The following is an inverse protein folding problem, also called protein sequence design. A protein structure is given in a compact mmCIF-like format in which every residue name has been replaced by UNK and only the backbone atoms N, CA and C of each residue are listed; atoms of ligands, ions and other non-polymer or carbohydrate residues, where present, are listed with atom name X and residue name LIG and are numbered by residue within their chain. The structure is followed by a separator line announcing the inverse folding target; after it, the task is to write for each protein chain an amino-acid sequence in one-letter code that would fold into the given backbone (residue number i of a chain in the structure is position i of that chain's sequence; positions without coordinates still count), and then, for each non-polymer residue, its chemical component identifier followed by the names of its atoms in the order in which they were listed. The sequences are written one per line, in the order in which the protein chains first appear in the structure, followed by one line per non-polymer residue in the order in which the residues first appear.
data_IF_693406219793
#
_entry.id   IF_693406219793
#
_cell.length_a   1.000
_cell.length_b   1.000
_cell.length_c   1.000
_cell.angle_alpha   90.00
_cell.angle_beta   90.00
_cell.angle_gamma   90.00
#
_symmetry.space_group_name_H-M   'P 1'
#
loop_
_entity.id
_entity.type
_entity.pdbx_description
1 polymer ?
#
# COMPACT_ATOMS: atom_id res chain seq x y z
N UNK A 1 29.07 22.42 42.96
CA UNK A 1 28.28 21.19 42.67
C UNK A 1 28.11 20.94 40.84
N UNK A 2 28.44 19.35 40.72
CA UNK A 2 29.26 19.14 39.33
C UNK A 2 28.00 19.07 38.37
N UNK A 3 28.25 19.91 36.95
CA UNK A 3 27.84 19.54 36.20
C UNK A 3 28.25 18.03 35.31
N UNK A 4 27.63 17.34 35.27
CA UNK A 4 27.86 15.46 34.73
C UNK A 4 27.30 15.71 33.38
N UNK A 5 28.11 15.85 32.46
CA UNK A 5 28.08 15.48 31.06
C UNK A 5 27.15 14.21 30.83
N UNK A 6 25.74 14.30 30.50
CA UNK A 6 25.21 13.34 30.19
C UNK A 6 24.13 13.44 28.65
N UNK A 7 24.70 12.55 28.14
CA UNK A 7 24.86 12.55 26.69
C UNK A 7 23.72 12.65 25.88
N UNK A 8 24.28 13.65 24.51
CA UNK A 8 23.46 13.69 23.40
C UNK A 8 22.02 13.85 23.27
N UNK A 9 21.02 13.82 24.13
CA UNK A 9 19.76 13.97 23.18
C UNK A 9 19.00 14.33 24.68
N UNK A 10 18.92 15.67 24.21
CA UNK A 10 17.92 17.19 24.88
C UNK A 10 16.49 16.40 24.86
N UNK A 11 15.80 16.04 25.35
CA UNK A 11 14.33 16.09 25.29
C UNK A 11 13.40 16.41 26.19
N UNK A 12 12.25 17.66 25.51
CA UNK A 12 11.70 18.43 26.27
C UNK A 12 9.79 18.02 26.05
N UNK A 13 8.94 18.35 26.77
CA UNK A 13 7.70 18.04 26.37
C UNK A 13 7.13 19.25 25.68
N UNK A 14 6.61 19.43 24.66
CA UNK A 14 6.08 20.08 23.79
C UNK A 14 4.71 19.95 24.13
N UNK A 15 3.98 21.06 23.92
CA UNK A 15 2.56 21.05 23.95
C UNK A 15 2.24 21.44 22.02
N UNK A 16 1.96 20.59 21.39
CA UNK A 16 0.75 21.32 19.76
C UNK A 16 -0.38 21.52 20.37
N UNK A 17 -0.57 22.50 18.81
CA UNK A 17 -1.59 22.91 18.95
C UNK A 17 -3.04 22.33 18.68
N UNK A 18 -2.91 21.22 18.86
CA UNK A 18 -4.13 20.03 18.66
C UNK A 18 -4.46 19.62 20.15
N UNK A 19 -3.42 20.17 21.17
CA UNK A 19 -3.79 20.16 23.05
C UNK A 19 -2.82 18.80 23.41
N UNK A 20 -2.10 18.15 22.34
CA UNK A 20 -1.38 17.01 22.55
C UNK A 20 -0.41 17.61 23.38
N UNK A 21 0.39 17.04 24.57
CA UNK A 21 1.71 17.27 25.29
C UNK A 21 2.95 15.75 25.18
N UNK A 22 3.53 16.30 24.25
CA UNK A 22 4.56 14.88 24.02
C UNK A 22 5.66 15.11 24.21
N UNK A 23 6.93 14.06 24.71
CA UNK A 23 8.20 14.34 24.70
C UNK A 23 8.86 14.00 23.23
N UNK A 24 9.62 15.42 23.05
CA UNK A 24 10.63 15.02 21.27
C UNK A 24 11.54 15.63 22.15
N UNK A 25 12.90 15.10 20.93
CA UNK A 25 13.96 15.53 20.54
C UNK A 25 14.05 17.19 20.80
N UNK A 26 14.88 17.89 21.37
CA UNK A 26 14.74 19.14 20.68
C UNK A 26 15.35 19.67 19.53
N UNK A 27 16.61 19.00 19.21
CA UNK A 27 17.32 18.87 17.92
C UNK A 27 16.14 18.56 16.53
N UNK A 28 14.93 18.07 17.01
CA UNK A 28 13.64 17.79 16.08
C UNK A 28 13.24 18.87 16.04
N UNK A 29 12.77 19.46 17.14
CA UNK A 29 11.42 20.74 16.62
C UNK A 29 12.52 22.07 16.50
N UNK A 30 13.52 22.37 17.41
CA UNK A 30 14.49 23.40 16.64
C UNK A 30 14.65 23.47 15.27
N UNK A 31 15.42 22.01 15.19
CA UNK A 31 15.64 22.16 13.25
C UNK A 31 14.21 21.75 12.60
N UNK A 32 13.22 22.21 12.26
CA UNK A 32 11.73 21.65 11.96
C UNK A 32 11.84 20.68 11.37
N UNK A 33 12.34 19.38 12.00
CA UNK A 33 11.62 18.68 11.34
C UNK A 33 10.83 17.81 12.14
N UNK A 34 10.14 18.20 13.26
CA UNK A 34 9.47 17.79 13.83
C UNK A 34 7.89 19.23 14.04
N UNK A 35 7.08 19.51 13.59
CA UNK A 35 6.16 21.05 13.64
C UNK A 35 5.19 20.54 14.20
N UNK A 36 4.56 18.97 14.63
CA UNK A 36 3.55 18.61 15.15
C UNK A 36 3.59 17.89 16.00
N UNK A 37 3.06 16.90 16.96
CA UNK A 37 2.82 16.26 18.44
C UNK A 37 2.80 14.92 17.63
N UNK A 38 3.12 14.99 15.93
CA UNK A 38 3.47 13.50 15.35
C UNK A 38 2.10 12.36 16.08
N UNK A 39 1.42 12.95 16.35
CA UNK A 39 0.39 11.80 16.41
C UNK A 39 -0.75 11.91 15.00
N UNK A 40 -0.11 10.62 14.34
CA UNK A 40 -1.12 10.39 12.68
C UNK A 40 -2.51 10.05 12.95
N UNK A 41 -3.10 9.74 13.74
CA UNK A 41 -4.62 10.34 13.71
C UNK A 41 -5.22 11.86 14.14
N UNK A 42 -4.48 12.90 14.60
CA UNK A 42 -4.77 14.09 14.58
C UNK A 42 -3.90 15.27 13.79
N UNK A 43 -2.68 14.68 13.63
CA UNK A 43 -1.93 15.49 12.48
C UNK A 43 -1.69 14.10 10.93
N UNK A 44 -2.90 14.04 10.66
CA UNK A 44 -2.37 13.34 9.47
C UNK A 44 -1.23 13.40 8.51
N UNK A 45 0.05 12.78 7.90
CA UNK A 45 1.51 12.94 7.37
C UNK A 45 0.47 13.55 6.41
N UNK A 46 1.24 15.09 5.91
CA UNK A 46 1.01 15.80 4.35
C UNK A 46 1.94 15.19 3.38
N UNK A 47 2.53 13.75 3.51
CA UNK A 47 2.71 12.86 2.58
C UNK A 47 2.35 11.86 2.59
N UNK A 48 1.15 11.80 3.25
CA UNK A 48 -0.17 10.67 3.44
C UNK A 48 -0.95 11.34 2.03
N UNK A 49 -0.48 11.03 0.82
CA UNK A 49 -1.40 11.16 -0.66
C UNK A 49 -2.30 10.24 -0.38
N UNK A 50 -3.62 10.68 -0.18
CA UNK A 50 -5.12 9.89 0.06
C UNK A 50 -4.81 9.14 -1.53
N UNK A 51 -4.60 9.22 -2.34
CA UNK A 51 -4.19 8.47 -3.91
C UNK A 51 -3.06 8.25 -3.67
N UNK A 52 -2.20 6.53 -3.42
CA UNK A 52 -0.54 6.19 -3.22
C UNK A 52 -0.65 6.21 -4.82
N UNK A 53 1.18 6.60 -4.81
CA UNK A 53 1.35 6.04 -5.83
C UNK A 53 1.40 4.50 -6.33
N UNK A 54 1.83 4.28 -7.40
CA UNK A 54 2.15 2.93 -7.91
C UNK A 54 2.92 2.41 -7.19
N UNK A 55 4.34 2.73 -6.59
CA UNK A 55 5.13 2.66 -6.12
C UNK A 55 5.46 2.25 -4.61
N UNK A 56 4.22 2.84 -4.12
CA UNK A 56 3.51 3.14 -2.51
C UNK A 56 2.55 1.70 -2.94
N UNK A 57 1.63 1.48 -3.61
CA UNK A 57 1.06 0.36 -3.52
C UNK A 57 1.75 -0.92 -3.20
N UNK A 58 2.73 -0.96 -4.15
CA UNK A 58 3.58 -2.20 -4.11
C UNK A 58 4.37 -1.63 -2.64
N UNK A 59 4.74 -1.31 -2.21
CA UNK A 59 5.23 -1.31 -0.42
C UNK A 59 4.15 -1.62 0.35
N UNK A 60 2.58 -1.08 -0.37
CA UNK A 60 2.03 -1.71 1.12
C UNK A 60 1.91 -2.60 1.22
N UNK A 61 1.74 -3.75 -0.08
CA UNK A 61 1.50 -5.40 -0.33
C UNK A 61 2.75 -5.91 0.12
N UNK A 62 3.53 -5.26 -0.18
CA UNK A 62 5.16 -5.94 0.60
C UNK A 62 4.54 -6.25 2.39
N UNK A 63 4.35 -5.08 2.58
CA UNK A 63 3.92 -4.53 4.16
C UNK A 63 3.08 -5.79 4.61
N UNK A 64 2.13 -5.57 3.79
CA UNK A 64 0.84 -6.17 4.39
C UNK A 64 1.03 -8.13 4.35
N UNK A 65 1.33 -8.38 3.27
CA UNK A 65 1.02 -10.10 2.65
C UNK A 65 2.77 -10.77 2.31
N UNK A 66 3.89 -9.55 3.13
CA UNK A 66 5.47 -10.12 2.91
C UNK A 66 5.93 -10.10 1.01
N UNK A 67 7.20 -10.54 1.18
CA UNK A 67 7.69 -10.70 -0.43
C UNK A 67 7.20 -11.61 -1.19
N UNK A 68 6.59 -11.17 -2.34
CA UNK A 68 6.07 -11.99 -3.40
C UNK A 68 7.14 -13.37 -2.94
N UNK A 69 8.37 -12.95 -3.51
CA UNK A 69 9.58 -14.25 -3.49
C UNK A 69 9.55 -15.32 -2.23
N UNK A 70 8.29 -14.94 -1.00
CA UNK A 70 8.38 -16.15 -0.33
C UNK A 70 7.50 -17.01 -0.30
N UNK A 71 6.60 -16.60 -1.33
CA UNK A 71 4.97 -16.89 -1.91
C UNK A 71 4.98 -17.89 -3.16
N UNK A 72 4.13 -19.14 -3.50
CA UNK A 72 4.29 -19.34 -4.72
C UNK A 72 3.11 -18.96 -5.80
N UNK A 73 3.98 -18.82 -7.03
CA UNK A 73 2.67 -18.31 -8.06
C UNK A 73 1.19 -18.65 -8.12
N UNK A 74 0.91 -17.17 -7.84
CA UNK A 74 -0.60 -17.75 -8.51
C UNK A 74 -0.89 -18.79 -9.51
N UNK A 75 -0.22 -18.30 -10.83
CA UNK A 75 -0.51 -19.35 -11.88
C UNK A 75 0.05 -20.58 -12.09
N UNK A 76 1.03 -20.65 -11.57
CA UNK A 76 2.08 -21.99 -12.27
C UNK A 76 2.66 -22.71 -11.18
N UNK A 77 2.32 -22.14 -9.68
CA UNK A 77 2.76 -22.62 -8.51
C UNK A 77 4.62 -22.75 -8.03
N UNK A 78 5.40 -22.33 -9.36
CA UNK A 78 6.62 -21.92 -8.96
C UNK A 78 6.89 -20.60 -7.62
N UNK A 79 8.02 -20.83 -7.32
CA UNK A 79 8.20 -19.43 -6.49
C UNK A 79 8.03 -18.18 -7.57
N UNK A 80 7.29 -17.32 -6.59
CA UNK A 80 7.31 -15.90 -7.14
C UNK A 80 8.44 -15.26 -7.34
N UNK A 81 8.44 -14.13 -8.18
CA UNK A 81 9.51 -12.67 -8.44
C UNK A 81 8.90 -11.47 -7.83
N UNK A 82 7.54 -11.19 -8.28
CA UNK A 82 6.82 -10.01 -7.96
C UNK A 82 5.20 -10.30 -8.07
N UNK A 83 4.95 -9.11 -7.34
CA UNK A 83 3.66 -9.11 -7.28
C UNK A 83 2.32 -8.44 -8.15
N UNK A 84 1.74 -8.99 -8.86
CA UNK A 84 0.58 -8.93 -9.72
C UNK A 84 -0.46 -8.35 -9.71
N UNK A 85 -0.94 -7.17 -10.55
CA UNK A 85 -1.82 -6.44 -9.97
C UNK A 85 -2.97 -7.36 -11.13
N UNK A 86 -4.30 -7.55 -9.99
CA UNK A 86 -5.05 -8.74 -10.71
C UNK A 86 -6.18 -7.99 -11.68
N UNK A 87 -6.39 -6.29 -11.56
CA UNK A 87 -7.26 -5.68 -12.42
C UNK A 87 -8.95 -6.04 -11.62
N UNK A 88 -9.01 -6.34 -10.47
CA UNK A 88 -10.12 -6.59 -10.09
C UNK A 88 -10.45 -6.09 -9.29
N UNK A 89 -9.72 -4.71 -8.83
CA UNK A 89 -10.60 -3.30 -7.95
C UNK A 89 -11.25 -2.47 -9.01
N UNK A 90 -12.76 -2.87 -8.72
CA UNK A 90 -13.50 -1.45 -9.33
C UNK A 90 -13.05 0.28 -9.30
N UNK A 91 -12.30 0.21 -7.81
CA UNK A 91 -11.80 1.38 -7.84
C UNK A 91 -10.36 1.66 -8.30
N UNK A 92 -9.84 1.12 -9.33
CA UNK A 92 -8.74 0.56 -10.01
C UNK A 92 -7.92 2.27 -10.12
N UNK A 93 -6.42 2.67 -9.81
CA UNK A 93 -5.87 3.67 -10.08
C UNK A 93 -5.11 3.87 -11.35
N UNK A 94 -4.63 4.91 -11.83
CA UNK A 94 -3.68 4.77 -13.25
C UNK A 94 -2.45 5.90 -12.64
N UNK A 95 -1.31 5.38 -12.54
CA UNK A 95 -0.60 6.51 -12.15
C UNK A 95 -0.08 7.64 -13.34
N UNK A 96 -0.13 9.14 -12.94
CA UNK A 96 -0.21 9.81 -13.50
C UNK A 96 1.15 10.46 -13.56
N UNK A 97 2.14 10.43 -12.74
CA UNK A 97 3.33 11.10 -12.97
C UNK A 97 4.78 9.56 -12.91
N UNK A 98 5.51 10.24 -13.16
CA UNK A 98 6.98 9.66 -13.08
C UNK A 98 7.13 8.38 -14.36
N UNK A 99 8.24 7.16 -13.84
CA UNK A 99 8.88 6.37 -15.06
C UNK A 99 7.24 5.18 -14.90
N UNK A 100 6.70 5.19 -14.10
CA UNK A 100 5.47 4.16 -14.04
C UNK A 100 3.98 4.33 -14.71
N UNK A 101 4.38 5.85 -15.27
CA UNK A 101 2.87 6.86 -15.85
C UNK A 101 2.15 5.54 -17.12
N UNK A 102 1.20 5.57 -16.52
CA UNK A 102 0.14 4.85 -17.57
C UNK A 102 0.14 3.53 -16.65
N UNK A 103 0.43 2.63 -15.77
CA UNK A 103 0.63 1.86 -15.35
C UNK A 103 -0.91 1.60 -14.30
N UNK A 104 -1.46 0.69 -14.32
CA UNK A 104 -2.84 0.52 -13.84
C UNK A 104 -2.46 -0.06 -12.45
N UNK A 105 -2.96 0.02 -11.21
CA UNK A 105 -2.54 -0.39 -9.82
C UNK A 105 -3.63 -0.32 -9.39
N UNK A 106 -3.86 -0.92 -7.76
CA UNK A 106 -4.97 -1.03 -6.85
C UNK A 106 -4.21 -0.02 -5.53
N UNK A 107 -4.83 0.35 -4.75
CA UNK A 107 -4.38 0.99 -3.27
C UNK A 107 -4.76 -0.40 -2.00
N UNK A 108 -5.33 -1.05 -2.47
CA UNK A 108 -5.60 -2.08 -1.88
C UNK A 108 -4.98 -3.60 -2.44
N UNK A 109 -4.59 -4.05 -1.26
CA UNK A 109 -3.14 -5.40 -1.24
C UNK A 109 -4.00 -6.76 -1.71
N UNK A 110 -5.18 -6.55 -1.20
CA UNK A 110 -5.83 -7.83 -1.94
C UNK A 110 -6.14 -8.25 -3.44
N UNK A 111 -5.95 -6.99 -4.06
CA UNK A 111 -5.94 -6.61 -5.45
C UNK A 111 -4.78 -7.24 -6.35
N UNK A 112 -4.07 -8.27 -5.31
CA UNK A 112 -2.84 -8.56 -6.15
C UNK A 112 -2.59 -10.27 -5.95
N UNK A 113 -1.94 -10.69 -6.71
CA UNK A 113 -1.21 -11.76 -6.67
C UNK A 113 0.01 -12.12 -6.73
N UNK A 114 0.85 -13.27 -5.85
CA UNK A 114 2.40 -12.99 -6.20
C UNK A 114 2.89 -13.69 -7.81
N UNK A 115 3.18 -13.50 -8.73
CA UNK A 115 3.72 -14.11 -9.84
C UNK A 115 5.30 -14.10 -10.29
N UNK A 116 5.63 -15.17 -10.85
CA UNK A 116 7.02 -15.64 -11.38
C UNK A 116 6.78 -14.50 -12.38
N UNK A 117 8.07 -14.16 -13.19
CA UNK A 117 8.60 -12.74 -14.02
C UNK A 117 7.43 -13.63 -15.56
N UNK A 118 8.07 -14.89 -16.21
CA UNK A 118 7.19 -15.41 -16.89
C UNK A 118 5.74 -15.14 -17.01
N UNK A 119 4.76 -15.59 -15.61
CA UNK A 119 3.91 -15.45 -16.05
C UNK A 119 2.98 -14.20 -15.59
N UNK A 120 3.77 -13.52 -15.21
CA UNK A 120 3.44 -11.58 -15.07
C UNK A 120 3.92 -11.33 -15.78
N UNK A 121 4.50 -11.31 -17.05
CA UNK A 121 4.45 -11.00 -18.57
C UNK A 121 3.57 -11.21 -18.96
N UNK A 122 3.14 -12.60 -19.08
CA UNK A 122 2.25 -13.29 -20.29
C UNK A 122 0.86 -12.69 -19.63
N UNK A 123 0.73 -12.04 -18.03
CA UNK A 123 -0.56 -11.36 -17.37
C UNK A 123 -0.84 -9.75 -17.96
N UNK A 124 0.18 -9.16 -17.75
CA UNK A 124 0.60 -8.12 -18.60
C UNK A 124 0.38 -7.94 -20.31
N UNK A 125 0.84 -8.62 -20.60
CA UNK A 125 0.55 -9.11 -22.22
C UNK A 125 -1.34 -9.06 -22.85
N UNK A 126 -1.72 -10.30 -21.88
CA UNK A 126 -2.97 -10.51 -22.32
C UNK A 126 -3.90 -9.09 -21.61
N UNK A 127 -3.58 -8.21 -21.05
CA UNK A 127 -4.25 -7.09 -20.48
C UNK A 127 -3.87 -6.20 -21.52
N UNK A 128 -2.93 -5.65 -22.10
CA UNK A 128 -2.81 -4.71 -23.20
C UNK A 128 -3.36 -4.83 -24.66
N UNK A 129 -3.81 -6.58 -24.75
CA UNK A 129 -4.51 -7.09 -26.12
C UNK A 129 -5.60 -6.87 -25.67
N UNK A 130 -6.10 -7.06 -24.51
CA UNK A 130 -7.47 -6.95 -24.31
C UNK A 130 -8.08 -5.25 -23.87
N UNK A 131 -8.28 -4.61 -24.82
CA UNK A 131 -9.09 -3.39 -25.14
C UNK A 131 -9.89 -3.17 -24.15
N UNK A 132 -9.65 -2.01 -23.44
CA UNK A 132 -10.13 -1.93 -21.78
C UNK A 132 -12.03 -2.60 -21.74
N UNK A 133 -11.78 -3.81 -21.34
CA UNK A 133 -13.32 -4.08 -21.15
C UNK A 133 -13.68 -3.67 -19.54
N UNK A 134 -14.21 -3.27 -18.90
CA UNK A 134 -14.72 -3.92 -17.64
C UNK A 134 -15.31 -4.81 -16.99
N UNK A 135 -14.72 -5.82 -17.57
CA UNK A 135 -15.07 -7.40 -17.28
C UNK A 135 -13.99 -8.21 -16.94
N UNK A 136 -13.57 -8.84 -15.67
CA UNK A 136 -12.75 -9.58 -15.26
C UNK A 136 -13.57 -10.96 -15.68
N UNK A 137 -11.71 -11.58 -16.38
CA UNK A 137 -12.21 -12.67 -17.13
C UNK A 137 -12.80 -13.52 -16.05
N UNK A 138 -13.32 -14.60 -16.41
CA UNK A 138 -13.98 -15.84 -15.60
C UNK A 138 -12.91 -16.79 -14.64
N UNK A 139 -11.50 -16.67 -14.89
CA UNK A 139 -10.38 -17.26 -14.19
C UNK A 139 -10.15 -15.76 -13.03
N UNK A 140 -10.24 -14.61 -13.27
CA UNK A 140 -9.66 -13.98 -12.20
C UNK A 140 -11.11 -13.74 -11.32
N UNK A 141 -12.23 -13.99 -11.84
CA UNK A 141 -13.37 -13.91 -10.81
C UNK A 141 -13.56 -15.03 -9.58
N UNK A 142 -13.15 -16.52 -10.24
CA UNK A 142 -13.01 -17.56 -9.76
C UNK A 142 -11.68 -17.52 -8.42
N UNK A 143 -10.67 -17.09 -8.92
CA UNK A 143 -9.54 -16.60 -7.95
C UNK A 143 -10.03 -15.51 -7.04
N UNK A 144 -10.28 -14.31 -7.16
CA UNK A 144 -10.71 -13.21 -6.81
C UNK A 144 -11.72 -14.06 -5.34
N UNK A 145 -12.87 -15.14 -5.75
CA UNK A 145 -13.81 -15.59 -4.43
C UNK A 145 -13.16 -16.39 -4.06
N UNK A 146 -12.36 -17.67 -4.87
CA UNK A 146 -11.51 -18.75 -3.43
C UNK A 146 -10.88 -17.74 -2.79
N UNK A 147 -10.41 -16.10 -3.06
CA UNK A 147 -9.61 -15.79 -2.19
C UNK A 147 -9.98 -14.73 -1.28
N UNK A 148 -11.64 -14.44 -1.16
CA UNK A 148 -12.29 -13.68 -0.53
C UNK A 148 -12.02 -12.20 -1.06
N UNK A 149 -11.54 -11.83 -2.20
CA UNK A 149 -11.25 -10.41 -2.93
C UNK A 149 -12.20 -9.83 -3.61
N UNK A 150 -13.17 -10.38 -3.79
CA UNK A 150 -14.37 -9.83 -4.06
C UNK A 150 -15.52 -10.33 -3.39
N UNK A 151 -16.54 -9.70 -3.29
CA UNK A 151 -17.84 -9.90 -2.36
C UNK A 151 -18.60 -11.43 -3.31
N UNK A 152 -19.18 -12.40 -2.63
CA UNK A 152 -19.80 -13.05 -3.58
C UNK A 152 -21.42 -12.14 -4.09
N UNK A 153 -21.71 -12.64 -4.99
CA UNK A 153 -23.12 -11.90 -5.18
C UNK A 153 -24.45 -12.24 -4.44
N UNK A 154 -24.16 -13.07 -3.40
CA UNK A 154 -24.90 -13.40 -2.52
C UNK A 154 -25.19 -13.07 -1.14
N UNK A 155 -24.18 -12.26 -0.86
CA UNK A 155 -23.85 -11.13 0.45
C UNK A 155 -24.70 -9.97 0.75
N UNK A 156 -24.87 -9.99 -0.25
CA UNK A 156 -25.65 -8.10 0.25
C UNK A 156 -27.32 -8.38 -0.16
N UNK A 157 -28.00 -9.82 0.87
CA UNK A 157 -29.31 -9.98 0.70
C UNK A 157 -29.71 -10.49 2.05
N UNK A 158 -29.29 -9.53 3.06
CA UNK A 158 -30.04 -9.27 4.88
C UNK A 158 -29.38 -8.27 5.26
N UNK A 159 -29.99 -7.06 5.05
CA UNK A 159 -30.06 -6.09 6.42
C UNK A 159 -31.47 -5.19 5.75
N UNK A 160 -32.53 -5.46 6.61
CA UNK A 160 -33.48 -4.34 6.25
C UNK A 160 -33.64 -4.70 7.53
#
# INVERSE_FOLDING_TARGET
MLTERLGDHRRARFRCDCGTVKELKLSNVTGGRTSDCADRGRHPDPRHIERPTYSAAHQRIVAARGRASELLCFRCGRRADQWAYLSADPDQLIEEHGREVGFTYSADPQHYAPACRPCHRTWDAARAAAAPRHALSLVHHAYAVAHGLVPHPGDEAEHH
#
